data_IF_025787073438
#
_entry.id   IF_025787073438
#
_cell.length_a   1.000
_cell.length_b   1.000
_cell.length_c   1.000
_cell.angle_alpha   90.00
_cell.angle_beta   90.00
_cell.angle_gamma   90.00
#
_symmetry.space_group_name_H-M   'P 1'
#
loop_
_entity.id
_entity.type
_entity.pdbx_description
1 polymer ?
#
# COMPACT_ATOMS: atom_id res chain seq x y z
N UNK A 1 -5.94 -3.35 -9.66
CA UNK A 1 -5.13 -4.58 -10.10
C UNK A 1 -3.62 -3.78 -10.15
N UNK A 2 -2.75 -4.52 -9.68
CA UNK A 2 -1.39 -4.25 -9.78
C UNK A 2 -0.07 -3.85 -10.65
N UNK A 3 0.59 -3.16 -10.73
CA UNK A 3 1.73 -3.08 -11.66
C UNK A 3 2.56 -4.34 -11.61
N UNK A 4 3.25 -4.67 -12.08
CA UNK A 4 4.63 -5.62 -12.65
C UNK A 4 5.23 -5.76 -11.21
N UNK A 5 5.83 -4.62 -11.00
CA UNK A 5 6.84 -4.40 -10.31
C UNK A 5 6.18 -4.67 -8.48
N UNK A 6 5.46 -4.56 -8.36
CA UNK A 6 4.17 -4.49 -6.91
C UNK A 6 4.43 -6.00 -6.30
N UNK A 7 5.27 -6.23 -4.91
CA UNK A 7 5.25 -7.90 -4.41
C UNK A 7 4.42 -7.48 -3.08
N UNK A 8 3.33 -7.82 -2.59
CA UNK A 8 2.84 -7.63 -1.51
C UNK A 8 3.63 -7.94 -0.44
N UNK A 9 3.56 -9.30 -0.70
CA UNK A 9 4.05 -10.47 0.38
C UNK A 9 5.79 -10.25 0.36
N UNK A 10 6.53 -9.31 -0.18
CA UNK A 10 7.84 -8.93 0.45
C UNK A 10 7.66 -7.28 1.02
N UNK A 11 6.76 -6.68 0.40
CA UNK A 11 6.50 -5.43 0.87
C UNK A 11 6.31 -5.79 2.39
N UNK A 12 4.98 -6.24 3.19
CA UNK A 12 4.55 -6.57 4.34
C UNK A 12 5.51 -7.14 5.31
N UNK A 13 6.37 -8.27 4.89
CA UNK A 13 7.59 -8.89 4.99
C UNK A 13 8.52 -7.65 5.94
N UNK A 14 8.96 -6.77 4.75
CA UNK A 14 10.01 -5.96 4.89
C UNK A 14 9.54 -4.53 5.65
N UNK A 15 8.20 -4.00 6.08
CA UNK A 15 7.63 -3.64 7.17
C UNK A 15 7.16 -3.78 7.78
N UNK A 16 7.19 -4.99 8.35
CA UNK A 16 6.44 -5.79 9.58
C UNK A 16 5.15 -5.51 9.55
N UNK A 17 4.17 -5.34 8.26
CA UNK A 17 3.26 -4.91 8.49
C UNK A 17 1.60 -5.85 9.08
N UNK A 18 0.94 -5.93 9.21
CA UNK A 18 0.14 -6.52 10.08
C UNK A 18 -1.17 -6.93 8.99
N UNK A 19 -1.63 -8.29 8.51
CA UNK A 19 -2.41 -8.42 7.64
C UNK A 19 -3.86 -7.45 7.66
N UNK A 20 -4.38 -7.31 9.13
CA UNK A 20 -4.80 -5.68 9.06
C UNK A 20 -4.61 -4.30 8.14
N UNK A 21 -3.44 -4.13 8.51
CA UNK A 21 -3.00 -2.92 7.96
C UNK A 21 -2.40 -2.59 6.36
N UNK A 22 -2.01 -4.39 5.97
CA UNK A 22 -1.52 -4.24 4.70
C UNK A 22 -3.08 -3.99 3.68
N UNK A 23 -4.22 -4.66 4.40
CA UNK A 23 -5.69 -4.71 3.81
C UNK A 23 -5.73 -3.42 3.49
N UNK A 24 -5.88 -2.41 4.57
CA UNK A 24 -6.69 -0.77 4.57
C UNK A 24 -5.24 0.09 3.51
N UNK A 25 -4.20 -0.84 3.66
CA UNK A 25 -2.80 -0.29 2.37
C UNK A 25 -3.75 -0.83 1.08
N UNK A 26 -4.08 -1.53 0.78
CA UNK A 26 -4.55 -2.01 -0.42
C UNK A 26 -6.25 -1.15 -0.86
N UNK A 27 -6.66 -1.19 0.15
CA UNK A 27 -7.92 -0.64 -0.11
C UNK A 27 -7.88 1.00 -0.08
N UNK A 28 -6.81 1.74 0.29
CA UNK A 28 -6.39 3.08 -0.02
C UNK A 28 -5.82 3.07 -1.43
N UNK A 29 -5.42 2.14 -1.97
CA UNK A 29 -4.42 2.30 -3.16
C UNK A 29 -5.45 2.12 -4.74
N UNK A 30 -6.19 1.41 -4.00
CA UNK A 30 -7.56 0.87 -5.16
C UNK A 30 -8.25 2.49 -4.80
N UNK A 31 -8.99 3.14 -4.41
CA UNK A 31 -8.99 4.12 -4.41
C UNK A 31 -8.35 5.38 -4.70
N UNK A 32 -7.10 5.21 -4.77
CA UNK A 32 -6.58 6.01 -5.61
C UNK A 32 -6.42 5.51 -7.18
N UNK A 33 -6.10 4.54 -7.16
CA UNK A 33 -6.11 4.02 -8.76
C UNK A 33 -7.29 4.36 -9.51
N UNK A 34 -8.41 4.08 -9.05
CA UNK A 34 -9.85 4.44 -9.29
C UNK A 34 -9.58 6.23 -10.42
N UNK A 35 -9.07 7.18 -9.22
CA UNK A 35 -9.06 8.19 -9.88
C UNK A 35 -7.68 8.95 -11.16
N UNK A 36 -7.10 7.49 -11.29
CA UNK A 36 -6.32 7.59 -12.28
C UNK A 36 -7.10 6.81 -13.94
N UNK A 37 -6.71 7.22 -15.15
CA UNK A 37 -6.83 6.70 -16.19
C UNK A 37 -6.89 4.93 -16.31
N UNK A 38 -5.40 4.68 -15.60
CA UNK A 38 -4.63 3.24 -15.75
C UNK A 38 -5.45 2.11 -14.68
N UNK A 39 -5.75 2.48 -13.39
CA UNK A 39 -6.48 1.79 -12.66
C UNK A 39 -5.57 1.11 -11.98
N UNK A 40 -3.95 1.35 -12.18
CA UNK A 40 -3.22 0.25 -11.64
C UNK A 40 -2.77 0.46 -10.33
N UNK A 41 -2.40 -0.05 -9.67
CA UNK A 41 -1.34 0.34 -8.27
C UNK A 41 -0.05 -0.28 -8.42
N UNK A 42 0.47 0.98 -8.21
CA UNK A 42 2.22 0.61 -8.26
C UNK A 42 2.51 0.88 -7.04
N UNK A 43 4.22 0.09 -6.99
CA UNK A 43 4.94 0.26 -5.98
C UNK A 43 4.91 1.46 -5.25
N UNK A 44 5.08 2.49 -5.73
CA UNK A 44 4.95 4.06 -5.15
C UNK A 44 3.64 3.96 -4.32
N UNK A 45 2.60 3.97 -4.67
CA UNK A 45 1.36 4.18 -4.16
C UNK A 45 1.22 2.91 -2.66
N UNK A 46 1.61 2.12 -3.02
CA UNK A 46 1.87 1.32 -1.62
C UNK A 46 2.58 1.38 -0.74
N UNK A 47 3.88 1.99 -0.83
CA UNK A 47 4.30 2.63 0.04
C UNK A 47 4.13 4.34 0.88
N UNK A 48 3.40 4.79 0.22
CA UNK A 48 2.32 5.92 0.31
C UNK A 48 1.44 5.70 1.15
N UNK A 49 1.02 4.03 0.96
CA UNK A 49 -0.63 3.56 1.87
C UNK A 49 0.31 3.18 3.16
N UNK A 50 1.67 2.13 3.00
CA UNK A 50 2.18 2.02 4.35
C UNK A 50 2.51 3.51 5.29
N UNK A 51 3.16 4.48 4.69
CA UNK A 51 3.36 5.60 5.01
C UNK A 51 2.15 5.70 6.49
N UNK A 52 1.12 6.04 5.52
CA UNK A 52 -0.20 6.46 5.78
C UNK A 52 -0.58 5.56 7.26
N UNK A 53 -0.21 4.15 7.37
CA UNK A 53 -0.60 3.48 8.16
C UNK A 53 0.28 3.27 9.69
N UNK A 54 1.49 3.74 9.19
CA UNK A 54 2.17 3.73 10.22
C UNK A 54 2.08 5.11 10.82
N UNK A 55 1.50 6.19 10.40
CA UNK A 55 1.44 7.62 10.84
C UNK A 55 -0.01 7.26 12.27
N UNK A 56 -0.80 6.48 11.86
CA UNK A 56 -1.96 6.00 12.28
C UNK A 56 -1.38 5.60 13.76
N UNK A 57 -0.69 4.45 13.77
CA UNK A 57 -0.22 3.44 14.20
C UNK A 57 0.61 4.38 15.38
N UNK A 58 1.25 5.96 15.38
CA UNK A 58 2.73 6.22 15.73
C UNK A 58 3.58 6.11 15.37
N UNK A 59 3.85 4.92 14.21
CA UNK A 59 5.02 4.80 13.98
C UNK A 59 6.01 5.65 13.06
N UNK A 60 7.09 5.99 13.14
CA UNK A 60 7.79 6.87 11.53
C UNK A 60 8.69 5.45 10.74
N UNK A 61 8.57 6.00 9.46
CA UNK A 61 9.05 5.77 8.79
C UNK A 61 10.72 5.87 8.44
#
# INVERSE_FOLDING_TARGET
NFADDVDLVKISSEFEISGGSITNVVRYCSLMAMQREHRLIYHEDILHGIRREFLKEGRTI
#
